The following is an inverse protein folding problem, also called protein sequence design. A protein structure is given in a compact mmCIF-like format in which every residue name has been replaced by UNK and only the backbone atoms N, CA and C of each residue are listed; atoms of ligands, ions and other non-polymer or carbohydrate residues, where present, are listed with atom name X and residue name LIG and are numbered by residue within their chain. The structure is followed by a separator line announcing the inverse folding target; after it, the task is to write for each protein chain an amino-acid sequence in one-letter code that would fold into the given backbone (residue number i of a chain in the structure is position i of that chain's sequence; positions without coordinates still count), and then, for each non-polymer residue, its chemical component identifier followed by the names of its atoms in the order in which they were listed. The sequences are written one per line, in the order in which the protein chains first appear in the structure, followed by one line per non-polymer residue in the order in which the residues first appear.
data_IF_106755713103
#
_entry.id   IF_106755713103
#
_cell.length_a   1.000
_cell.length_b   1.000
_cell.length_c   1.000
_cell.angle_alpha   90.00
_cell.angle_beta   90.00
_cell.angle_gamma   90.00
#
_symmetry.space_group_name_H-M   'P 1'
#
loop_
_entity.id
_entity.type
_entity.pdbx_description
1 polymer ?
#
# COMPACT_ATOMS: atom_id res chain seq x y z
N UNK A 1 -6.73 66.57 94.45
CA UNK A 1 -5.76 65.71 93.27
C UNK A 1 -5.28 64.93 93.90
N UNK A 2 -4.47 64.83 95.12
CA UNK A 2 -3.77 63.97 96.12
C UNK A 2 -4.27 62.61 96.26
N UNK A 3 -5.75 62.45 95.85
CA UNK A 3 -6.63 60.82 95.99
C UNK A 3 -6.20 60.41 94.91
N UNK A 4 -5.82 60.14 93.49
CA UNK A 4 -6.41 59.70 92.70
C UNK A 4 -4.88 59.19 92.45
N UNK A 5 -3.83 60.00 92.66
CA UNK A 5 -2.35 59.26 92.80
C UNK A 5 -2.37 57.78 93.25
N UNK A 6 -2.60 58.25 94.58
CA UNK A 6 -2.96 56.81 95.60
C UNK A 6 -3.64 55.43 95.13
N UNK A 7 -4.64 55.93 94.57
CA UNK A 7 -5.64 54.81 93.84
C UNK A 7 -4.71 54.08 92.84
N UNK A 8 -4.31 55.03 91.99
CA UNK A 8 -3.40 54.55 90.67
C UNK A 8 -2.15 53.83 91.25
N UNK A 9 -1.74 53.84 91.91
CA UNK A 9 -0.45 53.17 92.80
C UNK A 9 -0.83 51.49 93.43
N UNK A 10 -2.42 51.71 93.96
CA UNK A 10 -2.25 50.68 94.66
C UNK A 10 -2.71 49.49 93.83
N UNK A 11 -3.36 50.14 92.30
CA UNK A 11 -3.82 49.21 91.39
C UNK A 11 -2.67 48.40 90.69
N UNK A 12 -1.52 49.16 90.16
CA UNK A 12 -0.48 48.60 89.79
C UNK A 12 0.26 47.43 90.62
N UNK A 13 0.35 47.91 91.74
CA UNK A 13 0.76 46.81 92.85
C UNK A 13 0.35 45.50 93.04
N UNK A 14 -1.49 45.40 92.70
CA UNK A 14 -2.40 44.13 92.15
C UNK A 14 -1.82 43.61 91.35
N UNK A 15 -1.57 44.24 90.17
CA UNK A 15 -1.11 43.17 88.85
C UNK A 15 -0.06 42.52 88.88
N UNK A 16 1.11 42.95 90.14
CA UNK A 16 2.36 42.39 90.13
C UNK A 16 2.37 41.31 90.46
N UNK A 17 1.28 40.71 91.41
CA UNK A 17 0.83 40.03 92.25
C UNK A 17 0.01 38.55 90.88
N UNK A 18 -0.84 39.19 90.07
CA UNK A 18 -1.68 38.32 89.71
C UNK A 18 -0.99 37.44 87.98
N UNK A 19 -0.04 37.85 87.45
CA UNK A 19 0.35 37.32 86.50
C UNK A 19 2.06 37.07 86.90
N UNK A 20 2.12 35.33 86.46
CA UNK A 20 3.51 35.44 86.70
C UNK A 20 4.70 36.08 85.37
N UNK A 21 5.81 36.52 85.65
CA UNK A 21 6.35 37.81 85.00
C UNK A 21 6.86 36.83 83.60
N UNK A 22 7.01 35.44 83.84
CA UNK A 22 7.49 34.56 82.49
C UNK A 22 5.83 34.66 81.36
N UNK A 23 4.54 35.00 81.74
CA UNK A 23 3.51 34.81 80.77
C UNK A 23 3.68 36.31 80.62
N UNK A 24 4.35 38.04 80.85
CA UNK A 24 4.79 39.02 80.61
C UNK A 24 5.33 39.23 79.87
N UNK A 25 6.34 38.49 79.75
CA UNK A 25 7.91 38.25 79.11
C UNK A 25 7.45 37.80 77.45
N UNK A 26 6.74 36.37 77.84
CA UNK A 26 6.39 35.90 76.78
C UNK A 26 5.67 36.72 75.45
N UNK A 27 4.46 37.80 75.98
CA UNK A 27 3.90 37.85 75.26
C UNK A 27 4.28 39.14 74.50
N UNK A 28 5.67 39.81 75.10
CA UNK A 28 6.47 41.02 74.18
C UNK A 28 7.31 40.43 73.58
N UNK A 29 7.51 38.88 73.39
CA UNK A 29 8.45 38.20 72.63
C UNK A 29 7.50 37.70 71.30
N UNK A 30 6.19 37.40 71.36
CA UNK A 30 5.38 37.15 70.39
C UNK A 30 5.38 38.40 69.41
N UNK A 31 5.56 39.74 69.55
CA UNK A 31 5.21 40.73 68.82
C UNK A 31 7.01 40.74 68.06
N UNK A 32 7.57 39.91 67.62
CA UNK A 32 8.32 39.71 66.84
C UNK A 32 8.25 38.60 65.64
N UNK A 33 7.33 38.37 65.57
CA UNK A 33 7.13 37.09 64.08
C UNK A 33 6.76 38.22 63.00
N UNK A 34 8.22 38.62 62.46
CA UNK A 34 8.10 39.21 60.80
C UNK A 34 6.89 38.75 60.59
N UNK A 35 5.98 39.58 59.36
CA UNK A 35 5.50 39.07 58.94
C UNK A 35 6.02 38.11 57.28
N UNK A 36 5.75 37.21 57.33
CA UNK A 36 5.88 36.75 56.10
C UNK A 36 5.24 37.23 54.64
N UNK A 37 5.75 38.12 53.99
CA UNK A 37 5.71 38.90 53.07
C UNK A 37 4.70 37.64 51.86
N UNK A 38 3.42 37.68 52.78
CA UNK A 38 2.27 37.04 51.41
C UNK A 38 2.88 37.81 50.33
N UNK A 39 3.09 36.74 49.34
CA UNK A 39 2.90 37.34 48.06
C UNK A 39 1.79 38.23 47.48
N UNK A 40 2.08 39.31 46.80
CA UNK A 40 0.92 40.10 46.66
C UNK A 40 -0.28 39.57 45.92
N UNK A 41 -1.34 39.39 46.30
CA UNK A 41 -2.61 39.07 45.64
C UNK A 41 -2.80 39.16 44.14
N UNK A 42 -2.17 40.67 44.10
CA UNK A 42 -2.13 40.55 42.56
C UNK A 42 -1.57 39.44 41.56
N UNK A 43 -0.01 39.31 42.04
CA UNK A 43 0.29 38.45 41.39
C UNK A 43 0.21 36.97 41.00
N UNK A 44 -0.65 36.49 42.20
CA UNK A 44 -1.34 34.87 42.71
C UNK A 44 -2.33 35.01 40.96
N UNK A 45 -3.12 36.55 41.04
CA UNK A 45 -4.02 36.57 40.21
C UNK A 45 -3.96 36.23 38.82
N UNK A 46 -2.53 37.40 38.43
CA UNK A 46 -1.76 37.82 36.99
C UNK A 46 -1.60 36.08 36.44
N UNK A 47 -0.91 35.34 37.58
CA UNK A 47 -0.49 34.15 37.04
C UNK A 47 -1.36 33.12 36.76
N UNK A 48 -2.37 33.25 37.32
CA UNK A 48 -3.77 32.24 37.37
C UNK A 48 -4.24 32.81 36.09
N UNK A 49 -4.37 33.93 35.71
CA UNK A 49 -4.92 34.36 34.52
C UNK A 49 -3.81 33.95 33.37
N UNK A 50 -2.84 33.79 33.47
CA UNK A 50 -1.64 33.36 32.26
C UNK A 50 -1.85 32.33 31.96
N UNK A 51 -1.91 30.97 33.35
CA UNK A 51 -2.14 29.43 33.28
C UNK A 51 -3.68 29.49 32.55
N UNK A 52 -4.58 29.93 33.04
CA UNK A 52 -5.84 29.86 32.08
C UNK A 52 -5.84 30.45 30.76
N UNK A 53 -5.19 31.20 30.03
CA UNK A 53 -5.42 31.50 28.89
C UNK A 53 -4.52 30.86 28.13
N UNK A 54 -3.05 30.06 28.47
CA UNK A 54 -2.54 29.13 27.91
C UNK A 54 -2.67 27.60 27.80
N UNK A 55 -4.02 27.02 29.20
CA UNK A 55 -4.39 26.21 28.56
C UNK A 55 -5.39 26.06 27.59
N UNK A 56 -6.28 27.39 27.36
CA UNK A 56 -7.21 27.71 26.34
C UNK A 56 -6.80 27.66 25.16
N UNK A 57 -5.30 28.20 24.78
CA UNK A 57 -4.58 28.04 23.49
C UNK A 57 -4.31 26.90 23.73
N UNK A 58 -3.49 25.91 24.06
CA UNK A 58 -3.05 24.33 24.28
C UNK A 58 -4.44 23.90 23.61
N UNK A 59 -5.95 23.81 24.50
CA UNK A 59 -6.97 23.61 23.54
C UNK A 59 -7.37 23.53 22.10
N UNK A 60 -6.92 24.71 22.16
CA UNK A 60 -7.42 25.17 20.50
C UNK A 60 -6.25 24.76 19.54
N UNK A 61 -4.97 24.72 19.79
CA UNK A 61 -4.13 24.34 19.15
C UNK A 61 -3.99 22.65 18.67
N UNK A 62 -4.06 21.94 19.81
CA UNK A 62 -4.06 20.61 20.32
C UNK A 62 -5.09 19.77 19.06
N UNK A 63 -4.50 19.60 17.91
CA UNK A 63 -5.34 18.69 16.56
C UNK A 63 -4.91 17.56 17.21
N UNK A 64 -6.10 16.80 17.85
CA UNK A 64 -6.09 15.25 18.23
C UNK A 64 -5.72 14.85 16.49
N UNK A 65 -4.46 13.97 16.16
CA UNK A 65 -3.91 13.12 15.17
C UNK A 65 -4.75 12.11 15.37
N UNK A 66 -6.06 11.48 14.90
CA UNK A 66 -6.58 9.88 15.08
C UNK A 66 -5.74 8.88 13.92
N UNK A 67 -4.85 8.37 14.83
CA UNK A 67 -4.36 7.15 13.75
C UNK A 67 -5.63 6.46 13.25
N UNK A 68 -5.91 6.01 12.00
CA UNK A 68 -7.00 5.10 11.54
C UNK A 68 -5.67 4.12 11.30
N UNK A 69 -5.73 2.59 11.68
CA UNK A 69 -5.38 1.64 11.03
C UNK A 69 -6.60 1.22 9.51
N UNK A 70 -6.10 1.87 8.34
CA UNK A 70 -6.81 1.29 7.42
C UNK A 70 -6.02 -0.21 6.73
N UNK A 71 -7.46 -0.78 6.60
CA UNK A 71 -7.09 -2.16 6.49
C UNK A 71 -7.52 -2.23 4.48
N UNK A 72 -6.67 -1.99 4.00
CA UNK A 72 -6.71 -2.52 2.36
C UNK A 72 -6.61 -3.65 1.88
N UNK A 73 -7.23 -3.99 0.48
CA UNK A 73 -6.83 -4.72 -0.14
C UNK A 73 -5.65 -4.76 -1.22
N UNK A 74 -4.69 -5.50 -1.61
CA UNK A 74 -4.09 -5.48 -3.00
C UNK A 74 -4.39 -5.44 -4.05
N UNK A 75 -4.90 -5.36 -4.72
CA UNK A 75 -5.60 -5.82 -6.35
C UNK A 75 -4.48 -5.43 -7.13
N UNK A 76 -3.91 -6.30 -8.30
CA UNK A 76 -2.75 -6.04 -8.98
C UNK A 76 -3.43 -5.05 -10.03
N UNK A 77 -2.48 -3.68 -10.44
CA UNK A 77 -2.69 -2.92 -11.16
C UNK A 77 -2.57 -3.20 -12.94
N UNK A 78 -1.80 -4.51 -13.01
CA UNK A 78 -2.50 -4.66 -14.13
C UNK A 78 -3.51 -5.78 -14.86
N UNK A 79 -4.51 -6.13 -14.04
CA UNK A 79 -5.52 -7.13 -13.36
C UNK A 79 -5.17 -8.33 -14.06
N UNK A 80 -5.55 -9.02 -13.88
CA UNK A 80 -5.49 -11.08 -14.13
C UNK A 80 -5.38 -11.35 -15.74
N UNK A 81 -4.21 -12.45 -15.97
CA UNK A 81 -4.73 -12.65 -17.33
C UNK A 81 -4.82 -14.20 -17.33
N UNK A 82 -5.70 -14.88 -17.92
CA UNK A 82 -5.83 -15.94 -18.23
C UNK A 82 -5.55 -16.48 -19.31
N UNK A 83 -4.71 -17.37 -19.25
CA UNK A 83 -4.51 -18.13 -20.24
C UNK A 83 -4.90 -19.17 -20.53
N UNK A 84 -5.43 -19.40 -21.82
CA UNK A 84 -6.28 -21.00 -22.25
C UNK A 84 -5.77 -21.16 -23.89
N UNK A 85 -5.84 -22.47 -23.99
CA UNK A 85 -5.58 -22.91 -25.08
C UNK A 85 -6.08 -23.06 -26.28
N UNK A 86 -5.29 -22.69 -27.45
CA UNK A 86 -5.94 -22.36 -28.47
C UNK A 86 -6.51 -23.27 -29.10
N UNK A 87 -6.54 -24.80 -28.86
CA UNK A 87 -7.32 -25.59 -29.45
C UNK A 87 -7.31 -26.95 -28.39
N UNK A 88 -8.11 -27.96 -28.48
CA UNK A 88 -7.96 -28.95 -27.82
C UNK A 88 -6.59 -30.13 -28.12
N UNK A 89 -6.50 -30.48 -26.98
CA UNK A 89 -5.70 -31.59 -27.25
C UNK A 89 -4.58 -32.21 -26.09
N UNK A 90 -3.47 -32.73 -25.95
CA UNK A 90 -2.76 -33.10 -24.90
C UNK A 90 -1.86 -32.87 -23.93
N UNK A 91 -1.81 -32.17 -22.81
CA UNK A 91 -0.61 -31.21 -22.82
C UNK A 91 0.83 -32.20 -22.45
N UNK A 92 1.72 -31.54 -23.24
CA UNK A 92 2.62 -33.16 -24.26
C UNK A 92 3.92 -32.15 -22.50
N UNK A 93 3.78 -30.68 -22.03
CA UNK A 93 4.78 -30.64 -21.31
C UNK A 93 4.32 -29.45 -20.53
N UNK A 94 4.54 -29.21 -19.15
CA UNK A 94 4.20 -27.73 -18.43
C UNK A 94 6.13 -27.57 -17.82
N UNK A 95 5.66 -26.20 -18.03
CA UNK A 95 7.54 -25.25 -17.92
C UNK A 95 7.40 -24.59 -16.33
N UNK A 96 6.06 -24.46 -16.17
CA UNK A 96 5.77 -23.42 -15.04
C UNK A 96 4.92 -23.96 -14.12
N UNK A 97 5.28 -24.17 -12.73
CA UNK A 97 4.43 -24.25 -11.04
C UNK A 97 3.65 -23.31 -10.77
N UNK A 98 2.55 -23.57 -9.72
CA UNK A 98 1.92 -22.34 -9.22
C UNK A 98 2.88 -21.44 -7.80
N UNK A 99 3.29 -20.30 -8.43
CA UNK A 99 3.88 -19.33 -7.60
C UNK A 99 4.59 -19.06 -8.44
N UNK A 100 5.36 -19.29 -9.72
CA UNK A 100 6.42 -18.92 -10.20
C UNK A 100 6.40 -17.59 -10.98
N UNK A 101 7.49 -16.67 -10.87
CA UNK A 101 7.33 -15.67 -11.37
C UNK A 101 7.30 -15.60 -13.07
N UNK A 102 6.58 -15.37 -13.81
CA UNK A 102 6.94 -15.45 -15.35
C UNK A 102 7.05 -13.98 -16.20
N UNK A 103 7.79 -14.07 -17.01
CA UNK A 103 8.11 -12.83 -18.14
C UNK A 103 7.10 -13.20 -19.08
N UNK A 104 6.77 -12.04 -19.79
CA UNK A 104 6.03 -11.81 -21.25
C UNK A 104 7.00 -12.75 -22.33
N UNK A 105 5.89 -13.44 -22.92
CA UNK A 105 6.38 -14.44 -24.13
C UNK A 105 6.96 -15.48 -24.02
N UNK A 106 7.05 -16.08 -22.11
CA UNK A 106 7.69 -17.08 -21.80
C UNK A 106 6.30 -18.33 -21.57
N UNK A 107 6.75 -19.16 -22.42
CA UNK A 107 6.26 -20.73 -22.43
C UNK A 107 6.05 -21.32 -21.05
N UNK A 108 4.67 -21.67 -20.95
CA UNK A 108 3.70 -21.53 -19.66
C UNK A 108 3.58 -23.36 -19.77
N UNK A 109 3.11 -23.96 -20.80
CA UNK A 109 2.59 -24.83 -21.31
C UNK A 109 2.72 -25.70 -22.90
N UNK A 110 3.25 -26.60 -23.01
CA UNK A 110 3.05 -27.07 -24.82
C UNK A 110 1.84 -27.88 -24.63
N UNK A 111 0.87 -27.50 -25.58
CA UNK A 111 -0.17 -28.41 -26.29
C UNK A 111 0.42 -29.48 -27.44
N UNK A 112 0.57 -30.86 -27.54
CA UNK A 112 -0.17 -31.71 -28.60
C UNK A 112 -1.59 -31.77 -28.77
N UNK A 113 -1.68 -30.90 -30.23
CA UNK A 113 -2.83 -31.10 -30.60
C UNK A 113 -3.47 -31.61 -32.26
N UNK A 114 -3.28 -33.20 -31.67
CA UNK A 114 -3.43 -34.12 -32.95
C UNK A 114 -5.22 -34.28 -32.68
N UNK A 115 -5.95 -33.75 -33.71
CA UNK A 115 -7.01 -33.80 -34.59
C UNK A 115 -7.27 -35.25 -34.89
N UNK A 116 -7.93 -35.95 -34.31
CA UNK A 116 -8.07 -37.80 -34.69
C UNK A 116 -9.51 -37.71 -35.32
N UNK A 117 -9.89 -37.91 -36.40
CA UNK A 117 -11.29 -38.64 -37.12
C UNK A 117 -11.36 -39.36 -36.19
N UNK A 118 -13.45 -39.49 -35.91
CA UNK A 118 -13.61 -41.00 -36.02
C UNK A 118 -13.07 -42.51 -36.09
N UNK A 119 -12.28 -42.41 -37.01
CA UNK A 119 -11.55 -43.39 -38.11
C UNK A 119 -10.00 -43.33 -37.24
N UNK A 120 -9.58 -42.40 -36.34
CA UNK A 120 -8.09 -42.28 -35.86
C UNK A 120 -7.06 -41.82 -36.88
N UNK A 121 -7.29 -41.60 -37.87
CA UNK A 121 -6.26 -41.11 -38.47
C UNK A 121 -6.29 -39.15 -38.42
N UNK A 122 -4.82 -39.20 -38.15
CA UNK A 122 -5.02 -37.58 -38.49
C UNK A 122 -4.83 -36.85 -39.34
N UNK A 123 -5.56 -35.45 -39.30
CA UNK A 123 -6.41 -34.85 -40.43
C UNK A 123 -5.40 -34.32 -41.12
N UNK A 124 -4.01 -34.23 -40.74
CA UNK A 124 -2.53 -33.71 -41.34
C UNK A 124 -1.93 -34.66 -41.92
N UNK A 125 -2.04 -35.60 -42.18
CA UNK A 125 -1.46 -37.24 -42.66
C UNK A 125 -2.69 -36.93 -44.21
N UNK A 126 -3.88 -36.85 -43.70
CA UNK A 126 -5.46 -36.91 -44.84
C UNK A 126 -4.76 -35.74 -45.60
N UNK A 127 -4.70 -34.45 -44.96
CA UNK A 127 -4.28 -33.40 -45.78
C UNK A 127 -3.03 -33.39 -46.87
N UNK A 128 -1.58 -33.93 -46.32
CA UNK A 128 -0.50 -34.12 -46.79
C UNK A 128 -0.95 -35.13 -48.58
N UNK A 129 -1.49 -36.35 -47.53
CA UNK A 129 -2.11 -37.38 -48.91
C UNK A 129 -2.46 -36.68 -49.92
N UNK A 130 -3.54 -35.88 -49.75
CA UNK A 130 -4.21 -34.93 -51.05
C UNK A 130 -3.61 -33.95 -51.57
N UNK A 131 -2.36 -33.23 -50.95
CA UNK A 131 -1.96 -32.48 -51.42
C UNK A 131 -0.91 -32.99 -52.78
N UNK A 132 -0.03 -33.96 -52.04
CA UNK A 132 0.86 -35.06 -52.54
C UNK A 132 -0.13 -35.23 -54.43
N UNK A 133 -0.88 -35.77 -53.97
CA UNK A 133 -2.06 -36.90 -55.40
C UNK A 133 -2.06 -35.03 -56.16
N UNK A 134 -2.67 -34.11 -55.75
CA UNK A 134 -2.97 -32.85 -56.51
C UNK A 134 -1.37 -32.72 -57.35
N UNK A 135 -0.45 -32.81 -56.49
CA UNK A 135 0.61 -32.12 -56.75
C UNK A 135 1.17 -33.48 -57.97
N UNK A 136 1.20 -34.40 -57.60
CA UNK A 136 1.11 -35.99 -58.66
C UNK A 136 0.46 -35.66 -59.75
N UNK A 137 -0.98 -35.36 -59.49
CA UNK A 137 -1.50 -35.00 -60.93
C UNK A 137 -1.21 -33.84 -61.65
N UNK A 138 -0.51 -32.64 -61.14
CA UNK A 138 -0.21 -31.51 -62.14
C UNK A 138 1.17 -31.55 -62.62
N UNK A 139 1.89 -32.39 -62.23
CA UNK A 139 3.45 -32.73 -62.77
C UNK A 139 2.79 -33.65 -64.08
N UNK A 140 1.84 -34.77 -63.94
CA UNK A 140 2.17 -35.49 -64.94
C UNK A 140 0.97 -34.45 -66.05
N UNK A 141 0.19 -33.53 -65.75
CA UNK A 141 -0.23 -32.78 -67.00
C UNK A 141 0.84 -32.20 -67.29
N UNK A 142 1.96 -31.20 -67.00
CA UNK A 142 3.24 -30.82 -67.08
C UNK A 142 3.53 -31.67 -68.24
N UNK A 143 3.90 -32.50 -67.72
CA UNK A 143 5.10 -33.71 -68.46
C UNK A 143 4.22 -33.87 -69.53
N UNK A 144 2.75 -34.33 -69.80
CA UNK A 144 2.06 -34.69 -71.12
C UNK A 144 2.24 -33.29 -71.47
N UNK A 145 1.75 -32.17 -71.53
CA UNK A 145 1.79 -30.94 -71.94
C UNK A 145 3.26 -30.90 -72.83
N UNK A 146 4.61 -31.09 -71.94
CA UNK A 146 5.75 -30.65 -72.89
C UNK A 146 5.83 -31.41 -73.92
N UNK A 147 5.34 -33.06 -73.72
CA UNK A 147 5.98 -33.96 -74.87
C UNK A 147 5.64 -33.65 -75.89
N UNK A 148 3.82 -33.40 -75.93
CA UNK A 148 3.17 -32.60 -76.99
C UNK A 148 3.59 -30.96 -77.58
N UNK A 149 3.81 -30.46 -76.83
CA UNK A 149 4.37 -29.31 -77.97
C UNK A 149 5.53 -29.91 -78.38
N UNK A 150 7.05 -30.53 -77.62
CA UNK A 150 7.65 -31.15 -78.04
C UNK A 150 7.45 -32.00 -79.34
N UNK A 151 6.09 -33.28 -79.88
CA UNK A 151 5.82 -33.59 -80.54
C UNK A 151 5.55 -32.21 -81.74
N UNK A 152 5.05 -31.16 -81.41
CA UNK A 152 4.39 -30.33 -82.35
C UNK A 152 5.78 -29.60 -83.44
N UNK A 153 7.12 -29.19 -81.97
CA UNK A 153 7.62 -28.50 -82.86
C UNK A 153 8.87 -29.87 -83.57
N UNK A 154 8.69 -31.07 -83.95
CA UNK A 154 9.58 -31.74 -84.59
C UNK A 154 8.55 -32.14 -85.48
N UNK A 155 7.29 -32.16 -85.59
CA UNK A 155 6.38 -32.46 -86.98
C UNK A 155 6.82 -30.88 -87.92
N UNK A 156 6.60 -29.55 -86.80
CA UNK A 156 7.23 -27.92 -87.69
C UNK A 156 8.57 -28.21 -88.60
N UNK A 157 9.47 -28.43 -87.72
CA UNK A 157 11.14 -28.78 -88.51
C UNK A 157 10.62 -29.90 -89.72
N UNK A 158 10.03 -31.25 -89.59
CA UNK A 158 9.77 -31.68 -90.50
C UNK A 158 9.38 -31.10 -92.10
N UNK A 159 8.31 -30.27 -91.66
CA UNK A 159 7.66 -29.82 -92.57
C UNK A 159 8.35 -28.69 -93.00
N UNK A 160 9.19 -27.85 -92.28
CA UNK A 160 9.96 -26.74 -92.63
C UNK A 160 11.20 -27.20 -93.50
N UNK A 161 11.64 -28.55 -93.47
CA UNK A 161 13.21 -28.89 -94.20
C UNK A 161 12.44 -29.72 -95.63
N UNK A 162 11.38 -29.79 -95.86
CA UNK A 162 10.43 -30.70 -96.71
C UNK A 162 10.03 -29.37 -97.87
N UNK A 163 10.42 -28.39 -97.55
CA UNK A 163 9.83 -27.15 -98.43
C UNK A 163 11.42 -26.32 -98.80
N UNK A 164 12.62 -26.76 -98.53
CA UNK A 164 13.68 -26.46 -98.79
C UNK A 164 14.24 -27.35 -99.70
#
# INVERSE_FOLDING_TARGET
MKQKATSMMRNLQVYKGIFREEAVAYKNKQQSISPVSVPSTHVAFVVCAIICLLIIFIMMTLKYTERVSVTGVTIPLKGVATVNAASGGVISNLNVHHGDYVHKDQALFSINSVMKDSSGIQYTEIGIGLLNKEKKALEKELSSKYKSTKEQLLILDKELNKRR
#
